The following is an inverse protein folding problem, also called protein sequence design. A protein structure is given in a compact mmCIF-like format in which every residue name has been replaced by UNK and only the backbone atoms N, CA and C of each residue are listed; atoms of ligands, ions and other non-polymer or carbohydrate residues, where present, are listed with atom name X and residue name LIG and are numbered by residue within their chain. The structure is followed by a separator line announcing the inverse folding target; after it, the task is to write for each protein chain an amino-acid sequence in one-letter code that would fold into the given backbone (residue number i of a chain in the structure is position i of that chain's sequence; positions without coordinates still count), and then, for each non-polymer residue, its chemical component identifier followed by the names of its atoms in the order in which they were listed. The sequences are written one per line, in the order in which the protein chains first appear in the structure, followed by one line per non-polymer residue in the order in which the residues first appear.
data_IF_341308216614
#
_entry.id   IF_341308216614
#
_cell.length_a   1.000
_cell.length_b   1.000
_cell.length_c   1.000
_cell.angle_alpha   90.00
_cell.angle_beta   90.00
_cell.angle_gamma   90.00
#
_symmetry.space_group_name_H-M   'P 1'
#
loop_
_entity.id
_entity.type
_entity.pdbx_description
1 polymer ?
#
# COMPACT_ATOMS: atom_id res chain seq x y z
N UNK A 1 -9.87 -27.98 -11.55
CA UNK A 1 -9.20 -27.01 -12.02
C UNK A 1 -9.37 -25.42 -11.24
N UNK A 2 -9.62 -25.14 -9.87
CA UNK A 2 -9.31 -24.57 -9.02
C UNK A 2 -9.45 -25.06 -7.67
N UNK A 3 -8.54 -24.86 -7.31
CA UNK A 3 -8.18 -25.18 -5.18
C UNK A 3 -7.00 -25.15 -5.23
N UNK A 4 -5.90 -24.25 -5.65
CA UNK A 4 -4.44 -23.97 -5.48
C UNK A 4 -4.20 -22.69 -4.92
N UNK A 5 -5.24 -21.74 -4.37
CA UNK A 5 -4.55 -20.33 -4.44
C UNK A 5 -5.30 -19.75 -2.97
N UNK A 6 -5.02 -20.56 -2.12
CA UNK A 6 -4.71 -20.07 -0.60
C UNK A 6 -3.91 -20.44 0.45
N UNK A 7 -4.11 -19.30 0.53
CA UNK A 7 -3.15 -19.00 1.90
C UNK A 7 -1.55 -18.50 1.27
N UNK A 8 -0.75 -19.78 1.81
CA UNK A 8 0.78 -19.23 1.69
C UNK A 8 1.39 -18.90 0.00
N UNK A 9 0.66 -20.05 -0.58
CA UNK A 9 1.63 -19.27 -2.47
C UNK A 9 0.88 -18.11 -2.94
N UNK A 10 0.06 -17.78 -2.09
CA UNK A 10 -0.26 -15.91 -2.32
C UNK A 10 0.66 -14.84 -1.61
N UNK A 11 0.95 -15.16 -0.83
CA UNK A 11 1.69 -14.70 0.53
C UNK A 11 3.16 -14.57 -0.16
N UNK A 12 3.57 -15.70 -0.77
CA UNK A 12 5.19 -15.77 -1.23
C UNK A 12 4.87 -15.24 -2.78
N UNK A 13 3.59 -15.20 -3.92
CA UNK A 13 3.95 -14.49 -4.57
C UNK A 13 3.19 -13.24 -4.26
N UNK A 14 2.87 -12.75 -3.14
CA UNK A 14 2.72 -11.43 -3.07
C UNK A 14 4.33 -10.67 -2.82
N UNK A 15 4.85 -11.10 -1.81
CA UNK A 15 6.15 -11.32 -1.83
C UNK A 15 6.98 -10.69 -2.85
N UNK A 16 7.25 -11.50 -4.00
CA UNK A 16 8.38 -11.48 -4.78
C UNK A 16 7.51 -10.85 -5.86
N UNK A 17 6.18 -9.97 -6.12
CA UNK A 17 5.41 -8.87 -7.04
C UNK A 17 6.54 -7.65 -6.06
N UNK A 18 5.64 -7.83 -5.09
CA UNK A 18 6.58 -6.03 -4.22
C UNK A 18 7.69 -6.03 -4.28
N UNK A 19 8.94 -7.36 -4.33
CA UNK A 19 10.06 -7.08 -4.63
C UNK A 19 10.34 -6.50 -5.98
N UNK A 20 10.01 -7.37 -6.54
CA UNK A 20 10.34 -6.77 -7.88
C UNK A 20 10.02 -5.49 -8.63
N UNK A 21 8.88 -5.03 -8.06
CA UNK A 21 8.09 -3.88 -8.55
C UNK A 21 8.74 -3.36 -7.77
N UNK A 22 9.30 -3.19 -6.51
CA UNK A 22 9.94 -2.34 -5.66
C UNK A 22 11.36 -1.58 -6.24
N UNK A 23 11.94 -2.92 -7.25
CA UNK A 23 13.22 -2.55 -7.71
C UNK A 23 13.04 -1.70 -9.22
N UNK A 24 11.82 -2.47 -9.99
CA UNK A 24 11.26 -1.80 -11.12
C UNK A 24 11.18 -0.19 -11.31
N UNK A 25 10.45 0.25 -10.42
CA UNK A 25 10.01 1.72 -9.82
C UNK A 25 10.86 2.35 -9.57
N UNK A 26 12.01 1.99 -8.48
CA UNK A 26 12.88 2.51 -8.14
C UNK A 26 14.01 2.93 -9.04
N UNK A 27 14.11 1.99 -10.47
CA UNK A 27 14.92 2.13 -11.16
C UNK A 27 14.06 3.12 -12.40
N UNK A 28 12.60 3.20 -12.39
CA UNK A 28 12.37 4.12 -13.48
C UNK A 28 12.25 5.47 -12.99
N UNK A 29 11.91 5.67 -11.79
CA UNK A 29 11.09 6.82 -11.12
C UNK A 29 12.08 7.52 -9.86
N UNK A 30 13.33 6.56 -9.25
CA UNK A 30 14.12 6.96 -8.08
C UNK A 30 13.62 6.42 -6.80
N UNK A 31 13.94 7.95 -5.78
CA UNK A 31 13.66 7.39 -4.47
C UNK A 31 12.30 7.38 -4.46
N UNK A 32 11.45 6.40 -2.97
CA UNK A 32 10.67 6.47 -2.70
C UNK A 32 9.44 4.90 -3.07
N UNK A 33 10.00 4.18 -3.83
CA UNK A 33 9.60 2.87 -4.49
C UNK A 33 9.88 1.66 -3.61
N UNK A 34 10.17 2.38 -2.55
CA UNK A 34 10.55 0.81 -1.68
C UNK A 34 9.81 -0.31 -1.05
N UNK A 35 10.20 -1.65 -0.92
CA UNK A 35 9.16 -2.53 -0.34
C UNK A 35 8.05 -2.01 0.74
N UNK A 36 8.64 -1.13 1.76
CA UNK A 36 7.87 -0.77 2.84
C UNK A 36 6.37 0.08 2.12
N UNK A 37 7.38 0.89 0.63
CA UNK A 37 6.27 2.16 0.42
C UNK A 37 5.48 1.56 0.10
N UNK A 38 5.59 0.14 -0.86
CA UNK A 38 4.11 0.00 -1.47
C UNK A 38 3.52 -1.08 -0.82
N UNK A 39 3.90 -1.58 0.48
CA UNK A 39 3.16 -2.23 1.25
C UNK A 39 2.14 -1.10 1.90
N UNK A 40 2.70 0.33 2.41
CA UNK A 40 1.75 0.89 2.46
C UNK A 40 0.55 1.52 1.45
N UNK A 41 1.04 1.42 0.63
CA UNK A 41 0.00 1.65 -0.47
C UNK A 41 -0.84 0.67 -0.45
N UNK A 42 -0.59 -0.62 -0.67
CA UNK A 42 -1.69 -1.72 -0.07
C UNK A 42 -2.71 -1.67 1.06
N UNK A 43 -1.83 -1.20 2.12
CA UNK A 43 -2.57 -1.02 3.36
C UNK A 43 -3.13 0.10 3.19
N UNK A 44 -3.13 0.91 2.21
CA UNK A 44 -4.05 2.81 2.32
C UNK A 44 -5.03 2.48 1.40
N UNK A 45 -5.04 1.42 0.64
CA UNK A 45 -6.84 1.20 -0.67
C UNK A 45 -7.13 0.10 0.43
N UNK A 46 -6.78 -0.40 1.58
CA UNK A 46 -7.71 -1.35 2.18
C UNK A 46 -8.52 -1.02 3.16
N UNK A 47 -7.22 0.10 3.53
CA UNK A 47 -8.11 1.10 5.02
C UNK A 47 -9.22 1.71 4.60
N UNK A 48 -9.38 2.68 3.75
CA UNK A 48 -9.60 3.81 3.10
C UNK A 48 -10.21 3.53 2.02
N UNK A 49 -11.21 2.69 1.93
CA UNK A 49 -11.78 2.31 0.11
C UNK A 49 -12.22 3.51 -0.49
N UNK A 50 -13.33 4.24 0.17
CA UNK A 50 -13.85 5.58 -0.48
C UNK A 50 -12.76 6.45 -0.98
N UNK A 51 -11.40 6.32 -0.54
CA UNK A 51 -10.51 7.10 -1.17
C UNK A 51 -9.93 6.52 -2.93
N UNK A 52 -10.56 6.97 -4.08
CA UNK A 52 -10.65 5.78 -5.24
C UNK A 52 -9.49 7.02 -6.09
N UNK A 53 -9.18 7.84 -6.05
CA UNK A 53 -8.71 8.71 -6.19
C UNK A 53 -6.91 9.01 -5.50
N UNK A 54 -5.53 9.57 -5.99
CA UNK A 54 -4.54 9.59 -5.18
C UNK A 54 -4.70 10.46 -4.19
N UNK A 55 -4.56 10.28 -2.95
CA UNK A 55 -4.34 11.32 -1.72
C UNK A 55 -4.25 12.95 -1.97
N UNK A 56 -3.31 13.07 -3.20
CA UNK A 56 -2.95 14.38 -3.64
C UNK A 56 -4.02 14.73 -4.35
N UNK A 57 -4.76 14.33 -4.93
CA UNK A 57 -6.23 15.36 -5.67
C UNK A 57 -7.17 15.56 -4.79
N UNK A 58 -7.45 14.99 -3.45
CA UNK A 58 -8.36 15.43 -2.90
C UNK A 58 -8.17 15.79 -1.17
N UNK A 59 -6.77 15.80 -0.74
CA UNK A 59 -6.44 16.39 0.54
C UNK A 59 -5.64 17.67 0.26
N UNK A 60 -5.94 18.62 0.51
CA UNK A 60 -5.54 19.92 0.78
C UNK A 60 -4.70 20.15 2.07
N UNK A 61 -5.29 19.17 3.23
CA UNK A 61 -4.81 18.73 4.64
C UNK A 61 -3.91 17.57 4.83
N UNK A 62 -4.09 16.41 4.18
CA UNK A 62 -3.34 15.66 4.44
C UNK A 62 -2.29 15.01 3.11
N UNK A 63 -1.18 14.90 4.03
CA UNK A 63 0.09 14.49 2.57
C UNK A 63 -0.19 13.23 2.70
N UNK A 64 0.75 12.31 2.39
CA UNK A 64 0.89 10.52 2.10
C UNK A 64 1.52 10.03 3.63
N UNK A 65 2.76 11.55 4.14
CA UNK A 65 3.17 10.77 5.84
C UNK A 65 2.07 10.88 6.71
N UNK A 66 1.08 12.01 6.57
CA UNK A 66 0.01 11.55 7.59
C UNK A 66 -0.83 10.72 7.07
N UNK A 67 -0.91 10.10 5.93
CA UNK A 67 -1.88 8.84 5.67
C UNK A 67 -0.77 8.04 6.45
N UNK A 68 0.61 7.61 6.15
CA UNK A 68 1.32 6.68 6.64
C UNK A 68 1.13 6.51 8.24
N UNK A 69 1.20 7.31 9.07
CA UNK A 69 0.62 7.59 10.01
C UNK A 69 -0.75 7.00 10.57
N UNK A 70 -1.21 7.52 9.91
CA UNK A 70 -2.89 6.90 10.15
C UNK A 70 -3.08 5.46 10.05
N UNK A 71 -2.65 4.71 9.06
CA UNK A 71 -2.15 3.37 9.31
C UNK A 71 -1.95 2.77 10.40
N UNK A 72 -1.03 3.37 10.98
CA UNK A 72 -0.45 2.83 12.38
C UNK A 72 -1.48 2.67 13.49
N UNK A 73 -2.19 3.42 13.31
CA UNK A 73 -3.62 3.27 14.64
C UNK A 73 -4.61 2.35 13.87
N UNK A 74 -4.20 1.52 15.11
CA UNK A 74 -5.49 0.38 15.66
C UNK A 74 -6.65 1.00 15.89
N UNK A 75 -7.18 1.86 16.43
CA UNK A 75 -8.66 2.11 16.78
C UNK A 75 -9.35 3.00 15.55
N UNK A 76 -10.36 2.28 15.04
CA UNK A 76 -10.66 2.57 13.33
C UNK A 76 -11.60 3.89 13.97
N UNK A 77 -11.99 4.61 15.02
CA UNK A 77 -12.68 5.89 15.49
C UNK A 77 -11.62 6.90 15.57
N UNK A 78 -10.33 6.67 15.97
CA UNK A 78 -9.35 7.60 15.81
C UNK A 78 -8.25 7.53 14.64
N UNK A 79 -9.00 6.83 14.01
CA UNK A 79 -8.30 6.92 12.71
C UNK A 79 -8.94 7.60 11.45
N UNK A 80 -10.42 7.38 12.07
CA UNK A 80 -11.34 8.03 11.03
C UNK A 80 -11.45 9.58 10.67
#
# INVERSE_FOLDING_TARGET
MTQILLGENRAEYGREVIKNLSKELTSIYGKGFTKSYLYNFTRFYKTFPNIFQSPIGKSELLSWTHYCQLLDIDDEAARN
#
